data_IF_064986530109
#
_entry.id   IF_064986530109
#
_cell.length_a   1.000
_cell.length_b   1.000
_cell.length_c   1.000
_cell.angle_alpha   90.00
_cell.angle_beta   90.00
_cell.angle_gamma   90.00
#
_symmetry.space_group_name_H-M   'P 1'
#
loop_
_entity.id
_entity.type
_entity.pdbx_description
1 polymer ?
#
# COMPACT_ATOMS: atom_id res chain seq x y z
N UNK A 1 11.91 0.06 46.85
CA UNK A 1 10.57 0.14 45.97
C UNK A 1 9.86 -1.44 45.50
N UNK A 2 8.51 -1.69 45.31
CA UNK A 2 8.15 -2.44 44.47
C UNK A 2 7.84 -2.15 43.07
N UNK A 3 8.53 -2.43 41.91
CA UNK A 3 8.59 -2.04 40.98
C UNK A 3 7.19 -2.71 40.27
N UNK A 4 6.96 -2.40 38.78
CA UNK A 4 5.33 -2.18 38.25
C UNK A 4 5.40 -3.94 38.18
N UNK A 5 6.67 -4.61 38.37
CA UNK A 5 6.61 -6.32 38.06
C UNK A 5 6.53 -6.86 39.08
N UNK A 6 6.55 -6.27 40.48
CA UNK A 6 6.30 -7.11 41.30
C UNK A 6 7.56 -7.05 42.15
N UNK A 7 8.72 -6.75 41.43
CA UNK A 7 10.02 -6.86 42.02
C UNK A 7 10.67 -6.12 43.20
N UNK A 8 11.31 -6.36 44.04
CA UNK A 8 11.31 -5.54 45.58
C UNK A 8 13.18 -5.10 45.40
N UNK A 9 13.47 -3.96 44.39
CA UNK A 9 14.39 -3.77 44.39
C UNK A 9 14.50 -2.28 43.54
N UNK A 10 16.06 -1.33 43.62
CA UNK A 10 16.22 -0.56 42.90
C UNK A 10 17.08 -0.53 41.40
N UNK A 11 16.56 -1.59 40.93
CA UNK A 11 17.71 -1.91 39.69
C UNK A 11 16.62 -1.60 38.37
N UNK A 12 16.99 -0.68 37.61
CA UNK A 12 16.07 -0.19 36.45
C UNK A 12 16.28 -0.54 35.37
N UNK A 13 17.44 -2.02 35.30
CA UNK A 13 17.51 -2.87 34.46
C UNK A 13 16.55 -3.98 34.35
N UNK A 14 15.68 -4.32 35.25
CA UNK A 14 14.92 -5.20 35.06
C UNK A 14 13.21 -5.02 35.28
N UNK A 15 12.97 -3.58 35.65
CA UNK A 15 11.83 -3.20 35.08
C UNK A 15 11.28 -3.47 34.34
N UNK A 16 9.46 -4.03 34.16
CA UNK A 16 8.81 -4.19 33.08
C UNK A 16 8.69 -2.45 32.49
N UNK A 17 8.75 -2.89 31.25
CA UNK A 17 7.76 -2.28 29.99
C UNK A 17 6.57 -2.64 30.04
N UNK A 18 5.79 -1.66 29.73
CA UNK A 18 4.16 -2.29 29.05
C UNK A 18 4.53 -2.59 27.75
N UNK A 19 3.66 -3.76 27.18
CA UNK A 19 3.04 -3.81 26.42
C UNK A 19 2.30 -3.21 25.72
N UNK A 20 1.96 -3.18 24.26
CA UNK A 20 1.19 -2.47 23.67
C UNK A 20 -0.36 -2.92 24.19
N UNK A 21 -0.76 -3.88 24.86
CA UNK A 21 -1.96 -3.94 25.60
C UNK A 21 -1.93 -3.23 26.81
N UNK A 22 -1.08 -2.32 26.93
CA UNK A 22 -0.89 -1.76 28.44
C UNK A 22 -0.55 -3.09 29.95
N UNK A 23 -0.01 -4.03 29.70
CA UNK A 23 0.10 -4.70 30.84
C UNK A 23 1.65 -4.61 31.23
N UNK A 24 2.17 -4.32 32.17
CA UNK A 24 3.26 -4.70 32.49
C UNK A 24 4.33 -5.61 32.51
N UNK A 25 4.92 -5.88 31.82
CA UNK A 25 5.59 -7.45 31.24
C UNK A 25 4.90 -8.20 30.72
N UNK A 26 4.33 -8.10 29.75
CA UNK A 26 3.37 -8.66 29.09
C UNK A 26 4.25 -9.34 27.61
N UNK A 27 3.69 -9.82 26.92
CA UNK A 27 4.29 -10.28 25.73
C UNK A 27 3.55 -10.01 24.73
N UNK A 28 2.31 -8.78 24.80
CA UNK A 28 2.05 -8.56 23.72
C UNK A 28 2.81 -7.46 22.53
N UNK A 29 3.14 -7.90 21.35
CA UNK A 29 4.00 -6.91 20.27
C UNK A 29 2.77 -6.07 19.10
N UNK A 30 3.00 -5.35 18.82
CA UNK A 30 2.52 -4.32 17.67
C UNK A 30 2.68 -5.35 16.41
N UNK A 31 1.85 -5.73 15.54
CA UNK A 31 2.72 -6.58 14.13
C UNK A 31 3.08 -5.37 13.30
N UNK A 32 3.18 -5.60 12.05
CA UNK A 32 3.64 -4.18 11.26
C UNK A 32 2.56 -3.54 10.66
N UNK A 33 0.88 -3.71 11.25
CA UNK A 33 0.35 -2.70 10.81
C UNK A 33 0.02 -1.57 12.01
N UNK A 34 0.88 -2.17 13.17
CA UNK A 34 0.54 -0.92 13.94
C UNK A 34 -0.48 -1.17 15.14
N UNK A 35 -0.96 -2.64 14.79
CA UNK A 35 -2.19 -3.29 16.17
C UNK A 35 -1.21 -3.91 16.85
N UNK A 36 -1.93 -4.12 18.23
CA UNK A 36 -1.49 -4.57 19.35
C UNK A 36 -1.84 -6.24 19.37
N UNK A 37 -1.15 -7.22 19.39
CA UNK A 37 -1.36 -8.64 18.98
C UNK A 37 -2.23 -8.81 17.79
N UNK A 38 -1.80 -8.07 16.67
CA UNK A 38 -2.49 -8.47 15.49
C UNK A 38 -1.30 -9.51 14.52
N UNK A 39 -2.39 -10.22 13.70
CA UNK A 39 -1.44 -11.61 13.39
C UNK A 39 -0.99 -11.12 11.79
N UNK A 40 -0.58 -9.51 11.22
CA UNK A 40 -0.38 -9.02 10.27
C UNK A 40 -1.60 -9.12 9.07
N UNK A 41 -2.59 -10.09 9.44
CA UNK A 41 -3.54 -10.41 8.40
C UNK A 41 -4.82 -8.95 7.58
N UNK A 42 -3.86 -7.72 8.96
CA UNK A 42 -5.03 -6.39 8.79
C UNK A 42 -3.99 -5.65 7.90
N UNK A 43 -2.81 -5.91 7.90
CA UNK A 43 -2.25 -5.46 6.38
C UNK A 43 -2.04 -6.68 5.47
N UNK A 44 -2.51 -7.62 5.70
CA UNK A 44 -2.87 -8.33 4.32
C UNK A 44 -3.97 -8.04 3.18
N UNK A 45 -4.36 -6.78 3.03
CA UNK A 45 -4.78 -6.61 1.64
C UNK A 45 -3.89 -6.59 0.71
N UNK A 46 -3.66 -7.20 -0.05
CA UNK A 46 -2.54 -7.16 -1.49
C UNK A 46 -1.92 -5.86 -1.48
N UNK A 47 -1.00 -5.42 -1.42
CA UNK A 47 -0.71 -3.57 -1.80
C UNK A 47 -0.82 -2.75 -0.66
N UNK A 48 0.09 -2.14 -0.10
CA UNK A 48 0.45 -1.10 0.90
C UNK A 48 -0.74 -0.56 1.24
N UNK A 49 -1.26 -1.14 2.29
CA UNK A 49 -2.30 -0.73 3.17
C UNK A 49 -2.04 0.86 3.78
N UNK A 50 -2.85 1.65 3.15
CA UNK A 50 -2.94 2.98 3.73
C UNK A 50 -3.80 3.20 5.64
N UNK A 51 -2.62 3.81 6.30
CA UNK A 51 -3.32 3.77 7.70
C UNK A 51 -4.57 4.45 8.02
N UNK A 52 -5.15 5.45 6.79
CA UNK A 52 -6.10 6.12 7.25
C UNK A 52 -6.40 7.13 5.94
N UNK A 53 -7.65 7.61 5.98
CA UNK A 53 -8.07 8.37 4.69
C UNK A 53 -7.16 9.30 4.26
N UNK A 54 -6.42 9.88 5.27
CA UNK A 54 -5.53 11.24 5.19
C UNK A 54 -3.96 10.35 4.42
N UNK A 55 -3.80 9.48 4.27
CA UNK A 55 -2.76 9.07 3.86
C UNK A 55 -2.86 8.27 2.51
N UNK A 56 -4.47 8.69 2.09
CA UNK A 56 -4.34 8.26 0.16
C UNK A 56 -3.98 9.72 -0.45
N UNK A 57 -3.08 9.15 -1.45
CA UNK A 57 -2.94 10.02 -2.41
C UNK A 57 -3.72 11.22 -3.05
N UNK A 58 -3.39 12.70 -2.70
CA UNK A 58 -4.92 13.27 -3.42
C UNK A 58 -5.31 13.47 -5.08
N UNK A 59 -6.80 13.21 -4.92
CA UNK A 59 -7.89 13.12 -5.40
C UNK A 59 -8.02 11.61 -5.85
N UNK A 60 -8.07 10.74 -4.97
CA UNK A 60 -8.08 8.98 -4.81
C UNK A 60 -9.24 8.57 -3.84
N UNK A 61 -9.77 7.70 -3.98
CA UNK A 61 -10.60 7.37 -3.43
C UNK A 61 -10.21 5.49 -2.91
N UNK A 62 -10.58 4.97 -1.95
CA UNK A 62 -10.27 3.67 -1.55
C UNK A 62 -11.33 2.64 -0.66
N UNK A 63 -11.60 1.87 -1.03
CA UNK A 63 -12.40 0.48 -0.32
C UNK A 63 -11.51 -0.23 0.55
N UNK A 64 -11.97 0.51 1.75
CA UNK A 64 -11.50 -0.32 3.12
C UNK A 64 -12.97 -1.39 4.00
N UNK A 65 -13.11 -2.21 3.46
CA UNK A 65 -14.23 -3.39 3.85
C UNK A 65 -15.68 -2.91 3.08
N UNK A 66 -16.41 -2.18 3.70
CA UNK A 66 -17.26 -1.77 3.29
C UNK A 66 -17.29 -0.01 3.55
N UNK A 67 -16.27 0.44 4.06
CA UNK A 67 -15.70 2.28 3.92
C UNK A 67 -15.36 2.89 3.03
N UNK A 68 -15.67 3.69 2.56
CA UNK A 68 -15.07 4.41 1.24
C UNK A 68 -14.40 5.68 1.94
N UNK A 69 -13.06 5.45 1.72
CA UNK A 69 -12.31 6.82 1.63
C UNK A 69 -12.22 7.69 1.12
N UNK A 70 -12.11 9.32 1.15
CA UNK A 70 -11.36 10.14 0.07
C UNK A 70 -10.18 11.19 0.97
N UNK A 71 -9.50 11.30 -0.28
CA UNK A 71 -8.66 12.57 -0.38
C UNK A 71 -8.98 13.52 -1.25
N UNK A 72 -9.56 14.51 -1.45
CA UNK A 72 -9.53 15.63 -2.72
C UNK A 72 -8.97 16.92 -2.01
N UNK A 73 -8.94 17.46 -3.42
CA UNK A 73 -8.72 19.36 -2.91
C UNK A 73 -9.67 19.82 -3.48
N UNK A 74 -10.71 19.38 -3.64
CA UNK A 74 -11.66 20.27 -4.31
C UNK A 74 -13.18 20.16 -3.25
N UNK A 75 -14.16 20.84 -3.75
CA UNK A 75 -15.68 20.60 -3.39
C UNK A 75 -16.00 19.67 -3.42
N UNK A 76 -16.66 18.28 -3.23
CA UNK A 76 -17.45 17.60 -3.80
C UNK A 76 -19.16 18.00 -3.99
N UNK A 77 -19.65 17.64 -5.08
CA UNK A 77 -20.73 18.25 -5.61
C UNK A 77 -21.83 16.84 -5.69
N UNK A 78 -21.01 15.76 -6.53
CA UNK A 78 -21.80 14.74 -6.71
C UNK A 78 -20.79 13.95 -6.84
N UNK A 79 -21.02 12.29 -6.50
CA UNK A 79 -20.27 11.08 -6.98
C UNK A 79 -20.61 10.13 -7.64
N UNK A 80 -20.20 9.39 -8.72
CA UNK A 80 -20.78 7.89 -8.40
C UNK A 80 -19.67 6.89 -9.16
N UNK A 81 -19.81 5.71 -8.60
CA UNK A 81 -19.00 4.41 -8.92
C UNK A 81 -20.15 3.30 -8.67
N UNK A 82 -18.65 2.28 -9.29
CA UNK A 82 -19.24 0.70 -9.31
C UNK A 82 -18.77 0.31 -8.58
N UNK A 83 -19.17 -0.81 -7.70
CA UNK A 83 -18.41 -2.20 -6.49
C UNK A 83 -18.04 -3.26 -7.62
N UNK A 84 -16.89 -3.44 -7.24
CA UNK A 84 -16.40 -4.53 -8.46
C UNK A 84 -16.84 -5.71 -7.45
N UNK A 85 -16.40 -7.36 -7.77
CA UNK A 85 -16.72 -8.28 -7.31
C UNK A 85 -18.44 -8.80 -5.95
N UNK A 86 -18.81 -7.50 -5.99
CA UNK A 86 -19.83 -7.72 -5.15
C UNK A 86 -20.96 -6.49 -5.50
N UNK A 87 -22.20 -6.53 -4.95
CA UNK A 87 -23.12 -5.92 -4.90
C UNK A 87 -23.48 -4.86 -3.48
N UNK A 88 -24.30 -3.47 -3.47
CA UNK A 88 -24.47 -2.53 -2.08
C UNK A 88 -25.94 -3.14 -1.79
N UNK A 89 -26.39 -3.48 -0.88
CA UNK A 89 -27.50 -3.77 0.11
C UNK A 89 -28.07 -2.55 0.69
N UNK A 90 -27.28 -1.96 1.07
CA UNK A 90 -27.09 -0.43 1.63
C UNK A 90 -26.58 0.77 2.00
N UNK A 91 -26.60 1.52 1.84
CA UNK A 91 -25.47 3.12 2.09
C UNK A 91 -25.58 3.53 3.40
N UNK A 92 -25.03 4.47 4.07
CA UNK A 92 -25.05 5.30 5.34
C UNK A 92 -23.81 5.71 5.30
N UNK A 93 -24.43 7.36 6.60
CA UNK A 93 -23.07 7.12 7.18
C UNK A 93 -21.66 8.16 6.64
N UNK A 94 -20.61 8.52 7.06
CA UNK A 94 -19.69 9.44 6.34
C UNK A 94 -19.89 11.09 6.47
N UNK A 95 -18.88 11.91 5.81
CA UNK A 95 -19.16 12.87 5.28
C UNK A 95 -20.22 13.24 4.25
N UNK A 96 -20.73 12.62 3.36
CA UNK A 96 -21.76 12.53 2.67
C UNK A 96 -22.95 12.64 3.33
N UNK A 97 -23.01 11.96 4.16
CA UNK A 97 -24.35 12.14 5.17
C UNK A 97 -24.27 13.40 5.56
N UNK A 98 -23.50 13.35 6.55
CA UNK A 98 -23.06 14.74 6.96
C UNK A 98 -23.06 16.15 6.49
N UNK A 99 -22.88 16.15 5.08
CA UNK A 99 -23.59 17.13 4.52
C UNK A 99 -24.62 16.97 3.27
N UNK A 100 -25.76 16.47 4.10
CA UNK A 100 -27.44 16.50 3.75
C UNK A 100 -26.69 15.66 2.24
N UNK A 101 -26.07 14.64 1.63
CA UNK A 101 -26.33 14.35 0.32
C UNK A 101 -27.37 12.85 0.56
N UNK A 102 -27.66 12.68 -0.97
CA UNK A 102 -28.71 11.20 -0.39
C UNK A 102 -27.53 10.41 -1.25
N UNK A 103 -26.89 9.42 -0.70
CA UNK A 103 -26.32 8.11 -1.34
C UNK A 103 -27.42 7.13 -1.71
N UNK A 104 -27.61 6.58 -2.59
CA UNK A 104 -28.49 5.38 -2.85
C UNK A 104 -26.90 4.18 -4.03
N UNK A 105 -27.26 2.82 -3.72
CA UNK A 105 -26.58 1.76 -4.07
C UNK A 105 -28.08 1.18 -4.73
N UNK A 106 -27.28 0.55 -6.01
CA UNK A 106 -28.64 -0.30 -6.57
C UNK A 106 -27.97 -1.44 -7.55
N UNK A 107 -28.25 -2.44 -6.72
CA UNK A 107 -27.43 -3.80 -7.68
C UNK A 107 -25.70 -3.12 -7.05
N UNK A 108 -24.34 -2.93 -8.50
CA UNK A 108 -23.13 -2.57 -7.96
C UNK A 108 -23.00 -0.92 -8.02
N UNK A 109 -23.88 -0.36 -8.82
CA UNK A 109 -23.74 0.88 -8.60
C UNK A 109 -24.27 1.78 -7.46
N UNK A 110 -23.31 2.72 -7.22
CA UNK A 110 -23.27 3.98 -5.83
C UNK A 110 -23.56 5.46 -6.33
N UNK A 111 -24.93 5.98 -6.35
CA UNK A 111 -24.91 7.33 -6.51
C UNK A 111 -25.03 8.45 -5.33
N UNK A 112 -24.20 9.39 -5.03
CA UNK A 112 -24.29 10.27 -3.97
C UNK A 112 -24.39 11.86 -4.84
N UNK A 113 -25.93 12.41 -4.19
CA UNK A 113 -25.89 13.84 -4.91
C UNK A 113 -26.52 14.59 -3.74
N UNK A 114 -26.70 15.73 -3.45
CA UNK A 114 -27.45 16.61 -2.96
C UNK A 114 -28.42 17.14 -3.42
N UNK A 115 -29.69 17.10 -3.19
CA UNK A 115 -31.06 18.10 -3.39
C UNK A 115 -31.15 19.62 -3.28
N UNK A 116 -30.16 19.82 -2.70
CA UNK A 116 -30.60 21.21 -1.91
C UNK A 116 -29.11 22.05 -2.22
N UNK A 117 -28.05 21.29 -3.49
CA UNK A 117 -26.81 21.74 -3.21
C UNK A 117 -25.43 22.22 -2.34
N UNK A 118 -25.97 20.81 -0.96
CA UNK A 118 -24.76 20.72 -0.44
C UNK A 118 -23.46 20.20 -1.04
N UNK A 119 -22.71 20.29 -0.62
CA UNK A 119 -21.31 20.02 -0.91
C UNK A 119 -20.73 19.72 0.61
N UNK A 120 -19.60 18.31 0.25
CA UNK A 120 -18.48 18.03 0.71
C UNK A 120 -17.35 18.86 0.93
N UNK A 121 -16.98 19.46 2.02
CA UNK A 121 -15.54 20.38 1.39
C UNK A 121 -14.47 19.38 1.03
N UNK A 122 -13.48 20.24 0.39
CA UNK A 122 -11.88 19.45 -0.09
C UNK A 122 -10.91 19.08 1.69
N UNK A 123 -10.52 17.83 1.27
CA UNK A 123 -10.26 17.19 2.34
C UNK A 123 -10.00 15.49 2.55
N UNK A 124 -10.22 14.93 3.41
CA UNK A 124 -9.97 13.53 3.33
C UNK A 124 -10.68 13.04 5.05
N UNK A 125 -11.32 12.02 4.26
CA UNK A 125 -12.16 10.82 5.83
C UNK A 125 -13.19 9.60 4.99
N UNK A 126 -13.75 9.37 5.46
CA UNK A 126 -14.59 8.54 5.03
C UNK A 126 -16.10 9.27 4.48
N UNK A 127 -16.47 8.77 3.24
CA UNK A 127 -16.99 9.82 2.22
C UNK A 127 -18.63 8.83 2.56
N UNK A 128 -18.62 7.28 2.79
CA UNK A 128 -19.76 6.97 2.92
C UNK A 128 -19.47 5.21 3.44
N UNK A 129 -20.71 4.85 4.16
CA UNK A 129 -20.51 3.38 4.35
C UNK A 129 -21.46 2.74 3.29
N UNK A 130 -20.85 1.08 2.97
CA UNK A 130 -21.76 0.12 1.66
C UNK A 130 -21.68 -0.85 3.02
N UNK A 131 -23.15 -1.10 2.68
CA UNK A 131 -23.25 -2.78 3.56
C UNK A 131 -23.19 -3.85 1.56
N UNK A 132 -21.92 -4.49 2.06
CA UNK A 132 -21.83 -5.36 0.63
C UNK A 132 -22.83 -7.05 0.97
N UNK A 133 -23.06 -7.34 -0.09
CA UNK A 133 -23.58 -8.90 -0.71
C UNK A 133 -22.63 -9.79 -0.37
N UNK A 134 -20.93 -9.57 -0.56
CA UNK A 134 -19.89 -10.17 -0.82
C UNK A 134 -18.78 -9.27 -0.52
N UNK A 135 -17.49 -9.81 -1.00
CA UNK A 135 -16.31 -9.19 -0.65
C UNK A 135 -16.38 -8.65 -1.97
N UNK A 136 -16.02 -7.32 -2.05
CA UNK A 136 -15.50 -6.61 -2.98
C UNK A 136 -13.76 -6.47 -3.15
N UNK A 137 -13.90 -6.52 -4.80
CA UNK A 137 -12.51 -6.77 -5.04
C UNK A 137 -11.69 -5.19 -5.44
N UNK A 138 -12.22 -3.76 -5.67
CA UNK A 138 -12.39 -2.63 -5.88
C UNK A 138 -13.53 -1.73 -6.20
N UNK A 139 -13.47 -0.50 -6.47
CA UNK A 139 -14.38 0.55 -7.40
C UNK A 139 -13.90 0.68 -9.00
N UNK A 140 -14.60 1.08 -9.90
CA UNK A 140 -14.52 1.41 -11.24
C UNK A 140 -15.86 2.07 -11.49
N UNK A 141 -15.19 3.12 -12.77
CA UNK A 141 -16.34 3.59 -13.51
C UNK A 141 -16.61 4.99 -12.43
N UNK A 142 -15.50 5.44 -11.89
CA UNK A 142 -15.74 6.69 -11.31
C UNK A 142 -15.81 7.44 -11.80
N UNK A 143 -16.70 8.60 -10.81
CA UNK A 143 -17.61 10.20 -11.59
C UNK A 143 -17.33 10.49 -9.91
N UNK A 144 -16.99 11.60 -10.15
CA UNK A 144 -16.50 12.88 -9.41
C UNK A 144 -17.05 13.92 -10.11
N UNK A 145 -17.68 15.14 -9.50
CA UNK A 145 -18.04 16.25 -9.77
C UNK A 145 -17.57 17.60 -8.58
N UNK A 146 -16.96 18.52 -9.04
CA UNK A 146 -17.02 19.96 -7.89
C UNK A 146 -18.34 20.18 -7.96
N UNK A 147 -18.57 21.34 -7.08
CA UNK A 147 -19.53 21.96 -6.28
C UNK A 147 -20.06 22.51 -7.60
N UNK A 148 -19.77 23.46 -8.75
CA UNK A 148 -20.45 23.74 -10.26
C UNK A 148 -20.79 22.84 -10.76
N UNK A 149 -20.77 21.54 -10.44
CA UNK A 149 -21.34 19.88 -11.65
C UNK A 149 -19.86 19.98 -12.72
N UNK A 150 -18.56 20.27 -12.62
CA UNK A 150 -17.96 20.05 -13.54
C UNK A 150 -16.89 18.76 -13.37
N UNK A 151 -16.89 17.88 -13.68
CA UNK A 151 -15.89 16.62 -14.07
C UNK A 151 -14.76 16.92 -13.06
N UNK A 152 -14.44 16.32 -11.82
CA UNK A 152 -13.50 16.50 -11.46
C UNK A 152 -12.30 15.22 -11.67
N UNK A 153 -11.48 14.25 -12.00
CA UNK A 153 -10.29 13.48 -11.88
C UNK A 153 -10.10 13.44 -11.06
N UNK A 154 -10.97 12.15 -10.40
CA UNK A 154 -10.44 10.97 -9.05
C UNK A 154 -10.31 9.52 -9.13
N UNK A 155 -9.61 8.58 -9.34
CA UNK A 155 -9.09 7.36 -9.42
C UNK A 155 -9.31 6.49 -7.71
N UNK A 156 -9.11 5.56 -8.47
CA UNK A 156 -9.54 4.51 -7.14
C UNK A 156 -7.89 3.71 -6.95
N UNK A 157 -7.82 3.61 -5.39
CA UNK A 157 -6.21 3.62 -5.14
C UNK A 157 -6.24 2.74 -4.45
N UNK A 158 -5.90 1.01 -5.33
CA UNK A 158 -6.00 -0.53 -4.96
C UNK A 158 -4.94 -0.48 -3.64
N UNK A 159 -3.96 0.26 -2.87
CA UNK A 159 -3.11 -0.14 -2.15
C UNK A 159 -2.08 -0.32 -2.91
N UNK A 160 -1.74 -0.09 -4.07
CA UNK A 160 -0.32 -0.56 -4.44
C UNK A 160 0.04 1.27 -5.28
N UNK A 161 0.95 1.73 -4.84
CA UNK A 161 1.40 2.42 -5.23
C UNK A 161 1.32 3.23 -6.30
N UNK A 162 0.81 4.04 -7.15
CA UNK A 162 0.70 4.58 -8.44
C UNK A 162 0.33 3.33 -9.28
N UNK A 163 -0.81 3.31 -10.28
CA UNK A 163 -1.17 2.37 -11.49
C UNK A 163 -0.30 2.51 -12.74
N UNK A 164 0.94 1.96 -12.05
CA UNK A 164 2.30 1.90 -13.00
C UNK A 164 2.25 0.46 -14.00
N UNK A 165 2.77 0.40 -15.08
CA UNK A 165 2.94 -0.69 -15.35
C UNK A 165 4.23 -0.99 -14.49
N UNK A 166 4.39 -2.67 -13.95
CA UNK A 166 5.28 -3.07 -13.20
C UNK A 166 5.39 -4.41 -13.68
N UNK A 167 5.91 -4.63 -14.65
CA UNK A 167 6.03 -5.71 -15.40
C UNK A 167 7.22 -7.19 -14.57
N UNK A 168 7.81 -6.98 -13.76
CA UNK A 168 8.45 -7.21 -13.07
C UNK A 168 8.05 -7.29 -11.96
N UNK A 169 6.76 -7.06 -11.60
CA UNK A 169 6.33 -7.37 -10.19
C UNK A 169 7.34 -6.73 -8.84
N UNK A 170 8.42 -6.36 -8.79
CA UNK A 170 9.88 -5.64 -8.06
C UNK A 170 9.09 -4.69 -7.09
N UNK A 171 7.83 -3.72 -7.75
CA UNK A 171 7.50 -2.83 -6.85
C UNK A 171 7.66 -1.49 -6.84
N UNK A 172 8.55 -1.33 -7.90
CA UNK A 172 9.25 -0.07 -8.70
C UNK A 172 8.60 -0.20 -10.23
N UNK A 173 7.49 1.26 -10.13
CA UNK A 173 6.62 1.66 -11.47
C UNK A 173 8.01 1.14 -12.71
N UNK A 174 7.47 1.35 -13.82
CA UNK A 174 8.12 0.43 -15.41
C UNK A 174 8.75 1.79 -15.50
N UNK A 175 8.27 3.19 -15.66
CA UNK A 175 8.83 4.73 -15.67
C UNK A 175 9.67 5.20 -14.45
N UNK A 176 10.12 4.67 -13.27
CA UNK A 176 10.81 4.72 -12.68
C UNK A 176 11.96 3.74 -12.84
N UNK A 177 11.81 2.34 -13.22
CA UNK A 177 12.55 1.37 -12.65
C UNK A 177 13.70 1.69 -13.36
N UNK A 178 15.14 1.49 -13.23
CA UNK A 178 16.52 1.33 -14.17
C UNK A 178 16.37 -0.15 -14.57
N UNK A 179 15.71 -1.07 -14.51
CA UNK A 179 15.51 -2.26 -14.70
C UNK A 179 14.50 -3.02 -15.00
N UNK A 180 13.48 -2.97 -15.91
CA UNK A 180 12.12 -3.84 -15.88
C UNK A 180 12.76 -5.46 -16.34
N UNK A 181 13.13 -6.20 -14.91
CA UNK A 181 13.21 -7.58 -15.07
C UNK A 181 14.49 -7.82 -13.76
N UNK A 182 15.45 -8.53 -14.34
CA UNK A 182 16.55 -8.69 -13.41
C UNK A 182 17.77 -8.33 -13.77
N UNK A 183 18.75 -7.60 -12.40
CA UNK A 183 20.14 -7.73 -13.09
C UNK A 183 21.16 -9.21 -13.05
N UNK A 184 21.57 -9.34 -14.05
CA UNK A 184 22.64 -10.56 -13.92
C UNK A 184 23.26 -10.56 -13.20
N UNK A 185 24.69 -11.12 -12.85
CA UNK A 185 25.56 -11.11 -12.08
C UNK A 185 26.82 -10.25 -12.14
N UNK A 186 26.56 -9.79 -13.71
CA UNK A 186 27.60 -8.21 -14.19
C UNK A 186 27.23 -7.11 -13.93
N UNK A 187 25.46 -6.70 -13.37
CA UNK A 187 24.94 -6.07 -13.08
C UNK A 187 24.37 -5.13 -14.55
N UNK A 188 23.91 -6.16 -15.38
CA UNK A 188 23.46 -5.68 -17.20
C UNK A 188 21.84 -6.50 -16.57
N UNK A 189 21.25 -5.13 -16.60
CA UNK A 189 19.56 -5.48 -16.40
C UNK A 189 19.18 -6.69 -17.97
N UNK A 190 18.88 -7.99 -17.23
CA UNK A 190 17.86 -8.90 -18.30
C UNK A 190 19.55 -9.39 -19.11
N UNK A 191 20.44 -9.40 -18.64
CA UNK A 191 21.79 -9.76 -19.00
C UNK A 191 21.69 -11.23 -18.64
N UNK A 192 23.02 -12.02 -19.27
CA UNK A 192 22.99 -13.24 -19.48
C UNK A 192 24.59 -13.86 -19.06
N UNK A 193 25.07 -12.91 -17.98
CA UNK A 193 26.21 -12.93 -17.05
C UNK A 193 27.82 -12.94 -17.94
N UNK A 194 27.43 -12.70 -19.54
CA UNK A 194 28.49 -13.44 -20.44
C UNK A 194 29.77 -11.84 -20.61
N UNK A 195 28.97 -10.59 -19.76
CA UNK A 195 29.45 -9.12 -20.13
C UNK A 195 31.00 -9.74 -19.28
N UNK A 196 30.69 -10.07 -17.71
CA UNK A 196 32.09 -10.28 -17.24
C UNK A 196 32.64 -11.13 -16.32
N UNK A 197 32.21 -12.30 -17.29
CA UNK A 197 33.33 -13.41 -17.31
C UNK A 197 34.60 -13.23 -17.37
N UNK A 198 35.31 -13.88 -16.50
CA UNK A 198 36.78 -14.18 -16.34
C UNK A 198 37.18 -15.03 -17.82
N UNK A 199 38.24 -15.33 -17.99
CA UNK A 199 39.10 -16.55 -18.73
C UNK A 199 38.46 -17.51 -18.37
N UNK A 200 37.76 -18.30 -17.18
CA UNK A 200 37.57 -19.65 -16.57
C UNK A 200 35.83 -19.44 -17.25
N UNK A 201 35.20 -18.42 -17.70
CA UNK A 201 33.88 -18.28 -17.62
C UNK A 201 32.83 -18.42 -16.29
N UNK A 202 33.65 -18.00 -15.13
CA UNK A 202 33.04 -16.83 -13.96
C UNK A 202 32.35 -15.72 -14.20
N UNK A 203 31.44 -15.66 -13.91
CA UNK A 203 31.10 -14.01 -13.75
C UNK A 203 31.51 -13.16 -12.45
N UNK A 204 32.13 -12.02 -12.61
CA UNK A 204 33.18 -11.41 -11.83
C UNK A 204 34.30 -11.96 -11.56
N UNK A 205 34.66 -13.08 -11.74
CA UNK A 205 35.39 -13.88 -11.59
C UNK A 205 37.02 -13.39 -11.48
N UNK A 206 38.26 -13.97 -10.99
CA UNK A 206 39.31 -13.09 -10.81
C UNK A 206 40.62 -13.86 -11.92
N UNK A 207 40.00 -14.75 -12.61
CA UNK A 207 40.82 -15.55 -13.30
C UNK A 207 41.66 -14.73 -14.62
N UNK A 208 42.89 -14.98 -15.03
CA UNK A 208 43.82 -14.30 -16.15
C UNK A 208 43.74 -14.94 -16.83
N UNK A 209 44.36 -14.98 -18.16
CA UNK A 209 45.44 -15.74 -18.79
C UNK A 209 46.61 -15.56 -18.93
N UNK A 210 47.46 -16.20 -17.98
CA UNK A 210 48.93 -15.94 -17.95
C UNK A 210 49.93 -16.07 -19.61
N UNK A 211 51.15 -15.48 -19.49
CA UNK A 211 52.08 -15.74 -20.44
C UNK A 211 51.66 -17.25 -21.42
N UNK A 212 51.61 -18.14 -20.27
CA UNK A 212 51.99 -20.07 -20.46
C UNK A 212 50.60 -19.79 -21.89
N UNK A 213 49.24 -19.25 -21.61
CA UNK A 213 48.29 -19.37 -21.99
C UNK A 213 47.62 -20.10 -21.17
N UNK A 214 47.64 -20.05 -19.75
CA UNK A 214 47.07 -20.61 -18.71
C UNK A 214 45.74 -20.12 -18.26
N UNK A 215 44.70 -20.16 -18.00
CA UNK A 215 43.67 -19.46 -17.10
C UNK A 215 43.54 -19.78 -15.87
N UNK A 216 43.94 -19.01 -14.67
CA UNK A 216 43.73 -19.30 -13.46
C UNK A 216 44.20 -17.97 -12.81
N UNK A 217 44.24 -18.22 -10.91
CA UNK A 217 44.59 -17.10 -10.69
C UNK A 217 45.75 -17.39 -9.49
N UNK A 218 46.63 -18.51 -10.20
CA UNK A 218 47.72 -18.77 -9.56
C UNK A 218 49.02 -18.28 -10.33
N UNK A 219 49.60 -17.21 -9.33
CA UNK A 219 50.97 -16.63 -9.66
C UNK A 219 52.24 -18.02 -9.67
N UNK A 220 51.71 -18.45 -9.08
CA UNK A 220 53.39 -19.66 -9.04
C UNK A 220 53.39 -20.60 -10.28
N UNK A 221 52.48 -20.60 -10.84
CA UNK A 221 52.52 -21.43 -12.47
C UNK A 221 53.11 -20.49 -13.57
N UNK A 222 53.24 -19.41 -13.08
CA UNK A 222 53.70 -18.01 -14.51
C UNK A 222 54.31 -18.13 -15.05
N UNK A 223 54.47 -18.33 -16.64
CA UNK A 223 55.95 -18.63 -17.30
C UNK A 223 56.98 -17.96 -16.84
#
# INVERSE_FOLDING_TARGET
>A
VVDECGTCDNDPSNDCVQDCAGIWGGDAVVDECGICNGDGSSCSGDGGGVAGACDLPTNTIYLDGGDVWYNVDFNIGGFQWNVDGSTVTSTAGGDAAAAGFTVQGAGSTVLGFSFTGGTISAGCGTLTQMVLAGDATGLSGIVFSDASGVQADVTYYDGGGDACDDVDEDGICDDEDDCIGSYDACGICNGDDSSCLDCAGVPNGDAVVDECGVCDNDSSNDC
#
